data_IF_597095310396
#
_entry.id   IF_597095310396
#
_cell.length_a   1.000
_cell.length_b   1.000
_cell.length_c   1.000
_cell.angle_alpha   90.00
_cell.angle_beta   90.00
_cell.angle_gamma   90.00
#
_symmetry.space_group_name_H-M   'P 1'
#
loop_
_entity.id
_entity.type
_entity.pdbx_description
1 polymer ?
#
# COMPACT_ATOMS: atom_id res chain seq x y z
N UNK A 1 38.34 10.41 -16.36
CA UNK A 1 38.73 10.85 -15.29
C UNK A 1 39.32 12.30 -15.31
N UNK A 2 38.75 12.89 -14.32
CA UNK A 2 38.81 14.40 -14.74
C UNK A 2 40.04 15.06 -13.54
N UNK A 3 41.42 14.93 -13.48
CA UNK A 3 42.66 15.50 -12.97
C UNK A 3 41.79 15.78 -11.01
N UNK A 4 42.75 14.92 -10.75
CA UNK A 4 42.45 14.87 -9.14
C UNK A 4 44.03 15.33 -8.49
N UNK A 5 43.40 16.26 -7.71
CA UNK A 5 44.34 16.81 -6.43
C UNK A 5 44.81 16.28 -5.70
N UNK A 6 45.80 16.97 -5.15
CA UNK A 6 46.22 16.25 -3.53
C UNK A 6 45.61 16.93 -2.60
N UNK A 7 45.20 16.29 -1.42
CA UNK A 7 44.59 16.34 -0.12
C UNK A 7 45.29 17.33 0.17
N UNK A 8 44.13 18.58 0.41
CA UNK A 8 44.84 19.80 1.45
C UNK A 8 44.68 19.34 2.90
N UNK A 9 45.32 19.26 3.51
CA UNK A 9 45.85 18.78 4.82
C UNK A 9 45.81 20.05 5.97
N UNK A 10 45.05 20.47 6.26
CA UNK A 10 45.30 21.70 7.63
C UNK A 10 44.96 21.16 9.02
N UNK A 11 45.47 21.71 9.87
CA UNK A 11 44.93 22.06 11.43
C UNK A 11 43.81 22.37 11.51
N UNK A 12 42.87 21.30 12.26
CA UNK A 12 41.34 21.96 12.85
C UNK A 12 41.16 21.61 14.14
N UNK A 13 39.88 22.55 14.49
CA UNK A 13 39.23 22.44 15.93
C UNK A 13 38.82 20.95 15.86
N UNK A 14 38.21 20.78 16.92
CA UNK A 14 38.01 19.00 17.43
C UNK A 14 36.10 19.59 17.30
N UNK A 15 36.02 20.91 17.42
CA UNK A 15 34.93 21.64 17.35
C UNK A 15 34.71 21.57 15.87
N UNK A 16 35.08 20.95 14.88
CA UNK A 16 35.05 21.88 12.97
C UNK A 16 34.80 20.14 12.90
N UNK A 17 34.43 19.18 13.17
CA UNK A 17 34.11 17.74 12.71
C UNK A 17 32.70 17.87 11.70
N UNK A 18 33.08 18.05 10.72
CA UNK A 18 31.85 17.76 10.00
C UNK A 18 32.70 17.66 8.28
N UNK A 19 31.64 16.73 7.41
CA UNK A 19 31.92 16.27 6.30
C UNK A 19 31.38 17.37 5.43
N UNK A 20 31.65 18.37 4.25
CA UNK A 20 31.25 18.81 3.28
C UNK A 20 31.43 18.49 1.90
N UNK A 21 30.21 17.88 1.25
CA UNK A 21 30.33 17.46 -0.46
C UNK A 21 30.26 18.69 -1.41
N UNK A 22 30.96 19.40 -2.36
CA UNK A 22 30.67 20.37 -3.31
C UNK A 22 30.85 19.61 -4.31
N UNK A 23 29.87 19.63 -4.91
CA UNK A 23 30.32 19.26 -6.69
C UNK A 23 29.66 20.38 -7.47
N UNK A 24 30.11 20.29 -9.15
CA UNK A 24 28.93 20.53 -10.10
C UNK A 24 29.46 19.12 -10.99
N UNK A 25 27.97 19.36 -11.23
CA UNK A 25 27.83 18.60 -12.30
C UNK A 25 27.98 18.67 -13.52
N UNK A 26 28.42 17.55 -14.79
CA UNK A 26 28.84 17.84 -15.53
C UNK A 26 27.44 17.77 -16.73
N UNK A 27 27.15 18.86 -17.00
CA UNK A 27 25.78 19.09 -17.55
C UNK A 27 25.55 18.41 -19.00
N UNK A 28 26.81 18.98 -19.60
CA UNK A 28 27.20 18.43 -20.59
C UNK A 28 26.80 16.78 -21.35
N UNK A 29 27.00 15.96 -20.55
CA UNK A 29 26.64 14.34 -20.31
C UNK A 29 25.59 13.76 -20.16
N UNK A 30 24.32 14.82 -19.57
CA UNK A 30 22.68 15.04 -19.56
C UNK A 30 22.42 15.88 -20.85
N UNK A 31 22.85 16.59 -21.80
CA UNK A 31 22.67 17.20 -22.65
C UNK A 31 21.58 18.39 -22.15
N UNK A 32 22.31 18.99 -20.84
CA UNK A 32 21.89 20.38 -20.36
C UNK A 32 22.72 21.07 -20.28
N UNK A 33 22.09 22.45 -20.42
CA UNK A 33 23.02 24.11 -20.47
C UNK A 33 22.93 24.35 -18.83
N UNK A 34 21.79 24.26 -18.14
CA UNK A 34 21.55 24.56 -16.96
C UNK A 34 20.83 23.34 -16.09
N UNK A 35 20.60 23.67 -15.25
CA UNK A 35 19.82 22.75 -14.11
C UNK A 35 18.07 23.92 -14.26
N UNK A 36 17.29 22.85 -15.13
CA UNK A 36 16.07 23.41 -15.11
C UNK A 36 15.20 23.14 -13.62
N UNK A 37 14.41 23.98 -13.82
CA UNK A 37 13.53 24.24 -12.43
C UNK A 37 13.03 23.06 -12.28
N UNK A 38 12.41 22.31 -12.98
CA UNK A 38 11.99 21.18 -12.40
C UNK A 38 13.06 19.86 -12.34
N UNK A 39 14.15 20.09 -12.39
CA UNK A 39 15.20 19.13 -11.86
C UNK A 39 15.65 19.61 -10.48
N UNK A 40 15.55 21.09 -10.55
CA UNK A 40 15.81 21.72 -9.18
C UNK A 40 14.40 21.57 -8.18
N UNK A 41 13.20 21.54 -8.41
CA UNK A 41 11.80 20.99 -7.75
C UNK A 41 12.45 19.87 -7.10
N UNK A 42 12.69 18.70 -8.05
CA UNK A 42 12.84 17.23 -7.92
C UNK A 42 14.09 17.21 -6.75
N UNK A 43 15.03 17.67 -7.03
CA UNK A 43 16.07 17.57 -5.70
C UNK A 43 15.83 18.34 -4.41
N UNK A 44 14.99 19.34 -4.68
CA UNK A 44 14.39 20.24 -3.53
C UNK A 44 13.78 19.13 -2.32
N UNK A 45 12.29 18.40 -2.98
CA UNK A 45 11.95 17.55 -2.83
C UNK A 45 12.56 16.43 -2.20
N UNK A 46 13.65 15.36 -2.81
CA UNK A 46 14.25 14.61 -2.31
C UNK A 46 15.06 15.30 -0.79
N UNK A 47 15.18 16.53 -0.25
CA UNK A 47 15.91 16.59 0.69
C UNK A 47 14.59 16.88 1.86
N UNK A 48 13.11 17.22 1.50
CA UNK A 48 12.02 17.28 1.92
C UNK A 48 12.24 15.90 2.86
N UNK A 49 12.07 14.74 1.17
CA UNK A 49 11.98 13.31 1.68
C UNK A 49 12.93 12.52 2.74
N UNK A 50 14.16 13.27 2.59
CA UNK A 50 15.15 12.99 3.64
C UNK A 50 14.58 13.57 4.94
N UNK A 51 14.18 14.59 5.42
CA UNK A 51 13.57 15.13 6.68
C UNK A 51 12.87 14.24 7.04
N UNK A 52 11.83 14.32 6.35
CA UNK A 52 11.09 13.52 7.12
C UNK A 52 11.58 11.81 7.20
N UNK A 53 12.37 11.40 6.73
CA UNK A 53 13.07 9.97 6.81
C UNK A 53 13.96 9.97 8.14
N UNK A 54 14.37 11.35 8.33
CA UNK A 54 15.14 11.47 9.85
C UNK A 54 14.52 11.60 11.01
N UNK A 55 13.46 12.55 11.02
CA UNK A 55 12.39 12.98 11.96
C UNK A 55 13.27 13.76 12.45
N UNK A 56 12.69 14.06 13.81
CA UNK A 56 13.63 14.82 14.61
C UNK A 56 14.78 14.77 15.52
N UNK A 57 15.94 13.58 14.70
CA UNK A 57 17.06 13.16 15.11
C UNK A 57 18.37 14.10 14.11
N UNK A 58 18.11 14.61 13.52
CA UNK A 58 18.60 15.52 11.92
C UNK A 58 18.06 17.02 11.94
N UNK A 59 18.79 17.96 12.73
CA UNK A 59 18.15 19.19 11.40
C UNK A 59 18.64 19.50 10.19
N UNK A 60 17.45 19.32 8.94
CA UNK A 60 17.71 20.01 7.55
C UNK A 60 17.25 21.10 7.75
N UNK A 61 18.98 21.64 6.76
CA UNK A 61 18.49 23.13 6.45
C UNK A 61 18.79 22.92 4.53
N UNK A 62 17.90 23.49 4.04
CA UNK A 62 17.80 23.96 2.58
C UNK A 62 17.72 25.52 2.16
N UNK A 63 19.52 25.47 1.63
CA UNK A 63 19.34 27.06 1.02
C UNK A 63 19.47 28.13 2.36
N UNK A 64 20.33 27.61 3.64
CA UNK A 64 19.70 28.46 4.65
C UNK A 64 18.48 28.61 5.50
N UNK A 65 17.66 27.90 5.01
CA UNK A 65 16.28 28.04 5.71
C UNK A 65 15.88 26.56 6.03
N UNK A 66 15.61 26.33 7.49
CA UNK A 66 15.57 24.71 7.91
C UNK A 66 14.18 24.15 7.40
N UNK A 67 13.95 23.26 7.04
CA UNK A 67 13.22 22.66 6.72
C UNK A 67 11.95 22.27 7.79
N UNK A 68 10.07 22.45 7.36
CA UNK A 68 9.59 22.58 8.60
C UNK A 68 8.96 20.68 8.87
N UNK A 69 9.68 19.68 8.48
CA UNK A 69 9.06 18.18 8.17
C UNK A 69 10.10 17.98 9.53
N UNK A 70 9.62 17.52 10.71
CA UNK A 70 10.34 17.12 11.44
C UNK A 70 9.98 15.70 11.96
N UNK A 71 8.54 14.94 11.08
CA UNK A 71 8.72 13.84 11.34
C UNK A 71 7.72 12.99 10.20
N UNK A 72 7.09 11.55 10.81
CA UNK A 72 6.66 10.95 9.42
C UNK A 72 5.33 11.84 9.34
N UNK A 73 4.70 12.10 10.12
CA UNK A 73 3.27 12.55 9.98
C UNK A 73 3.44 13.84 9.33
N UNK A 74 4.71 14.65 9.81
CA UNK A 74 4.83 15.93 8.95
C UNK A 74 4.83 15.92 7.84
N UNK A 75 5.66 14.74 7.29
CA UNK A 75 6.20 14.51 5.70
C UNK A 75 4.72 14.32 4.96
N UNK A 76 3.87 13.79 5.47
CA UNK A 76 2.62 12.94 5.02
C UNK A 76 1.65 14.36 5.06
N UNK A 77 1.83 14.95 6.15
CA UNK A 77 0.75 16.28 5.82
C UNK A 77 1.21 17.65 4.92
N UNK A 78 2.60 17.64 4.36
CA UNK A 78 2.24 18.32 3.10
C UNK A 78 2.32 17.57 2.02
N UNK A 79 1.95 16.11 1.47
CA UNK A 79 1.11 15.32 0.50
C UNK A 79 -0.16 15.93 0.30
N UNK A 80 -0.67 16.18 1.77
CA UNK A 80 -2.30 16.41 1.84
C UNK A 80 -2.85 17.38 2.04
N UNK A 81 -1.74 18.46 2.36
CA UNK A 81 -2.34 19.88 2.15
C UNK A 81 -2.22 20.65 0.81
N UNK A 82 -0.91 19.70 0.21
CA UNK A 82 -0.96 20.16 -1.64
C UNK A 82 -2.06 19.78 -2.17
N UNK A 83 -2.72 18.63 -1.82
CA UNK A 83 -3.80 17.71 -2.72
C UNK A 83 -5.27 18.77 -2.33
N UNK A 84 -4.86 19.32 -0.95
CA UNK A 84 -6.41 20.70 -0.54
C UNK A 84 -6.01 21.63 -1.50
N UNK A 85 -5.53 22.05 -2.10
CA UNK A 85 -5.34 23.16 -2.63
C UNK A 85 -6.24 22.87 -3.79
N UNK A 86 -6.30 21.24 -4.79
CA UNK A 86 -6.71 21.66 -5.39
C UNK A 86 -8.58 21.17 -5.05
N UNK A 87 -8.82 20.84 -4.03
CA UNK A 87 -9.78 20.27 -3.52
C UNK A 87 -10.88 21.28 -2.20
N UNK A 88 -11.53 21.11 -2.50
CA UNK A 88 -12.03 21.96 -1.07
C UNK A 88 -12.13 21.31 0.47
N UNK A 89 -11.87 19.44 0.73
CA UNK A 89 -11.71 19.24 1.83
C UNK A 89 -10.26 18.29 1.78
N UNK A 90 -9.36 18.14 2.60
CA UNK A 90 -8.38 17.24 3.13
C UNK A 90 -8.90 15.40 2.88
N UNK A 91 -8.08 14.80 2.08
CA UNK A 91 -8.52 13.44 2.05
C UNK A 91 -8.24 13.01 3.39
N UNK A 92 -8.93 11.85 4.02
CA UNK A 92 -8.94 11.11 4.76
C UNK A 92 -7.76 10.81 5.03
N UNK A 93 -6.96 10.56 6.08
CA UNK A 93 -5.31 9.85 5.55
C UNK A 93 -5.29 9.24 7.43
N UNK A 94 -5.16 8.02 7.31
CA UNK A 94 -4.21 6.85 8.97
C UNK A 94 -3.09 7.01 8.83
N UNK A 95 -2.01 7.05 9.71
CA UNK A 95 -1.05 7.05 10.16
C UNK A 95 -1.00 6.39 11.20
N UNK A 96 0.32 5.39 10.95
CA UNK A 96 0.62 4.37 12.71
C UNK A 96 1.80 3.99 12.25
N UNK A 97 2.87 4.64 13.20
CA UNK A 97 3.72 3.68 13.48
C UNK A 97 3.52 2.56 14.41
N UNK A 98 4.20 1.49 13.44
CA UNK A 98 3.83 0.15 14.03
C UNK A 98 4.99 -0.60 15.11
N UNK A 99 6.38 -0.08 14.36
CA UNK A 99 7.25 -0.58 15.13
C UNK A 99 8.28 0.59 14.96
N UNK A 100 9.57 0.90 15.50
CA UNK A 100 10.90 1.21 15.37
C UNK A 100 11.18 1.39 13.98
N UNK A 101 10.96 0.14 13.14
CA UNK A 101 11.21 0.41 11.77
C UNK A 101 10.22 0.82 10.93
N UNK A 102 8.95 0.77 10.98
CA UNK A 102 7.38 1.09 10.15
C UNK A 102 6.53 1.84 10.63
N UNK A 103 6.89 2.84 9.67
CA UNK A 103 6.09 3.62 9.56
C UNK A 103 5.08 3.55 8.44
N UNK A 104 4.01 3.84 8.39
CA UNK A 104 3.09 3.77 7.58
C UNK A 104 1.51 4.88 7.57
N UNK A 105 1.21 5.33 6.17
CA UNK A 105 0.13 5.98 6.05
C UNK A 105 -0.54 5.75 4.87
N UNK A 106 -1.88 5.79 5.09
CA UNK A 106 -2.83 4.89 3.88
C UNK A 106 -3.91 6.04 3.75
N UNK A 107 -3.87 6.98 2.49
CA UNK A 107 -4.85 8.02 2.40
C UNK A 107 -5.45 8.09 0.83
N UNK A 108 -6.62 8.52 1.12
CA UNK A 108 -7.78 7.93 -0.20
C UNK A 108 -7.35 8.77 -1.19
N UNK A 109 -6.35 8.77 -2.41
CA UNK A 109 -6.33 9.13 -4.16
C UNK A 109 -7.02 8.76 -4.95
N UNK A 110 -7.42 9.68 -5.65
CA UNK A 110 -8.04 9.15 -6.82
C UNK A 110 -6.98 9.00 -8.01
N UNK A 111 -7.77 7.71 -9.02
CA UNK A 111 -6.59 7.05 -9.66
C UNK A 111 -6.31 5.88 -9.29
N UNK A 112 -4.86 5.79 -10.43
CA UNK A 112 -4.05 4.60 -10.30
C UNK A 112 -3.51 4.52 -8.55
N UNK A 113 -2.77 3.71 -8.02
CA UNK A 113 -2.52 3.37 -7.17
C UNK A 113 -0.77 3.53 -7.11
N UNK A 114 -0.24 4.81 -6.45
CA UNK A 114 1.00 5.09 -6.59
C UNK A 114 1.70 5.61 -4.99
N UNK A 115 2.78 4.36 -4.69
CA UNK A 115 3.57 4.52 -3.31
C UNK A 115 4.64 5.34 -3.83
N UNK A 116 4.28 5.95 -2.90
CA UNK A 116 6.12 6.50 -1.56
C UNK A 116 6.34 6.23 -0.61
N UNK A 117 7.46 5.63 -1.30
CA UNK A 117 7.89 4.27 0.04
C UNK A 117 9.87 4.71 -0.02
N UNK A 118 10.13 4.26 0.99
CA UNK A 118 11.42 4.65 1.23
C UNK A 118 12.07 3.71 2.32
N UNK A 119 13.27 3.32 1.96
CA UNK A 119 13.83 1.92 2.84
C UNK A 119 15.28 2.55 3.28
N UNK A 120 15.61 2.54 4.39
CA UNK A 120 16.89 3.15 5.00
C UNK A 120 17.33 4.48 4.73
N UNK A 121 16.22 5.45 4.13
CA UNK A 121 16.08 6.89 3.79
C UNK A 121 15.98 6.61 1.96
N UNK A 122 16.68 5.73 1.63
CA UNK A 122 16.37 5.80 -0.50
C UNK A 122 15.13 5.53 -0.71
N UNK A 123 14.73 6.17 -1.06
CA UNK A 123 13.34 6.66 -2.23
C UNK A 123 13.26 5.68 -3.06
N UNK A 124 12.13 4.11 -2.94
CA UNK A 124 11.96 3.53 -3.66
C UNK A 124 11.07 3.59 -4.55
N UNK A 125 10.87 4.64 -5.42
CA UNK A 125 9.83 4.93 -6.58
C UNK A 125 9.05 4.07 -7.69
N UNK A 126 10.04 2.70 -7.63
CA UNK A 126 9.35 1.51 -8.04
C UNK A 126 8.11 0.49 -7.12
N UNK A 127 8.52 0.85 -5.91
CA UNK A 127 8.12 0.25 -4.86
C UNK A 127 8.97 -1.01 -4.96
N UNK A 128 8.72 -2.28 -3.96
CA UNK A 128 9.19 -3.53 -3.91
C UNK A 128 8.91 -4.38 -3.37
N UNK A 129 9.05 -5.86 -2.36
CA UNK A 129 9.02 -6.26 -1.87
C UNK A 129 8.09 -5.69 -0.11
N UNK A 130 8.87 -4.90 0.06
CA UNK A 130 8.14 -4.08 1.21
C UNK A 130 6.74 -3.33 1.16
N UNK A 131 6.69 -3.02 -0.23
CA UNK A 131 5.48 -2.11 -0.54
C UNK A 131 4.25 -3.25 -0.97
N UNK A 132 4.78 -4.36 -1.38
CA UNK A 132 3.72 -5.06 -1.83
C UNK A 132 3.65 -6.04 -0.44
N UNK A 133 4.22 -6.11 0.52
CA UNK A 133 3.67 -7.11 2.05
C UNK A 133 2.58 -5.99 2.24
N UNK A 134 2.37 -4.61 2.61
CA UNK A 134 1.63 -3.50 2.70
C UNK A 134 0.42 -3.54 2.13
N UNK A 135 0.71 -3.78 0.35
CA UNK A 135 -0.29 -3.40 -0.29
C UNK A 135 -1.20 -4.63 -0.32
N UNK A 136 -0.77 -5.95 0.36
CA UNK A 136 -1.51 -7.12 0.50
C UNK A 136 -2.33 -7.19 1.59
N UNK A 137 -1.72 -6.62 3.20
CA UNK A 137 -2.79 -6.60 3.72
C UNK A 137 -3.89 -5.33 3.61
N UNK A 138 -4.11 -4.47 2.85
CA UNK A 138 -4.60 -3.57 2.36
C UNK A 138 -5.80 -4.21 1.64
N UNK A 139 -5.42 -5.59 0.85
CA UNK A 139 -6.47 -6.12 -0.43
C UNK A 139 -7.44 -7.10 0.63
N UNK A 140 -8.77 -6.40 0.55
CA UNK A 140 -9.93 -6.77 1.48
C UNK A 140 -9.76 -8.36 0.74
N UNK A 141 -9.69 -8.77 1.43
CA UNK A 141 -10.37 -10.64 1.65
C UNK A 141 -11.69 -10.22 1.70
N UNK A 142 -12.51 -9.62 1.24
CA UNK A 142 -13.41 -9.94 1.57
C UNK A 142 -14.35 -11.02 1.07
N UNK A 143 -14.76 -12.16 2.11
CA UNK A 143 -15.21 -13.58 1.67
C UNK A 143 -16.72 -13.08 0.82
N UNK A 144 -17.11 -12.53 0.03
CA UNK A 144 -18.46 -12.65 -0.78
C UNK A 144 -18.72 -14.15 -1.08
N UNK A 145 -19.59 -14.62 -0.52
CA UNK A 145 -20.45 -15.77 -1.04
C UNK A 145 -20.97 -15.50 -2.61
N UNK A 146 -21.15 -16.57 -3.30
CA UNK A 146 -22.20 -16.66 -4.46
C UNK A 146 -23.27 -16.68 -3.91
N UNK A 147 -24.48 -15.56 -4.46
CA UNK A 147 -26.03 -15.92 -4.14
C UNK A 147 -26.94 -16.42 -4.71
N UNK A 148 -28.24 -16.84 -4.79
CA UNK A 148 -28.92 -16.95 -5.88
C UNK A 148 -29.49 -15.96 -5.87
N UNK A 149 -29.31 -15.50 -7.34
CA UNK A 149 -29.92 -14.48 -8.29
C UNK A 149 -31.62 -13.80 -7.85
N UNK A 150 -32.44 -14.51 -7.36
CA UNK A 150 -33.79 -13.85 -7.11
C UNK A 150 -33.27 -13.64 -6.24
N UNK A 151 -32.76 -13.99 -4.72
CA UNK A 151 -32.94 -13.39 -3.29
C UNK A 151 -31.96 -12.15 -3.67
N UNK A 152 -30.86 -12.02 -4.53
CA UNK A 152 -30.19 -10.76 -4.48
C UNK A 152 -31.72 -9.51 -5.09
N UNK A 153 -31.90 -9.94 -6.01
CA UNK A 153 -33.25 -9.43 -6.66
C UNK A 153 -34.46 -8.78 -5.48
N UNK A 154 -34.68 -9.65 -4.37
CA UNK A 154 -35.68 -9.48 -3.52
C UNK A 154 -35.11 -8.25 -2.37
N UNK A 155 -33.83 -9.05 -2.08
CA UNK A 155 -33.45 -7.82 -1.40
C UNK A 155 -32.80 -6.45 -2.06
N UNK A 156 -32.53 -6.30 -3.30
CA UNK A 156 -32.48 -5.19 -3.36
C UNK A 156 -33.62 -4.69 -3.89
N UNK A 157 -35.03 -4.96 -4.05
CA UNK A 157 -36.32 -4.22 -3.94
C UNK A 157 -36.41 -4.32 -2.37
N UNK A 158 -36.03 -4.68 -1.67
CA UNK A 158 -36.34 -4.36 -0.05
C UNK A 158 -35.42 -3.19 0.46
N UNK A 159 -34.38 -3.21 -0.23
CA UNK A 159 -33.80 -2.39 0.30
C UNK A 159 -34.22 -0.83 -0.18
N UNK A 160 -34.25 -0.88 -1.53
CA UNK A 160 -35.14 0.29 -2.48
C UNK A 160 -36.63 0.52 -1.82
N UNK A 161 -37.03 -0.05 -1.19
CA UNK A 161 -39.00 0.54 -0.08
C UNK A 161 -38.11 0.69 1.72
N UNK A 162 -36.99 0.99 1.47
CA UNK A 162 -36.54 1.54 2.76
C UNK A 162 -36.62 0.29 3.82
N UNK A 163 -36.98 -0.98 3.72
CA UNK A 163 -36.97 -2.73 4.52
C UNK A 163 -35.33 -3.09 4.54
N UNK A 164 -35.28 -3.67 5.83
CA UNK A 164 -34.13 -4.50 6.46
C UNK A 164 -33.99 -5.89 5.43
N UNK A 165 -32.41 -5.91 4.65
CA UNK A 165 -32.37 -6.95 4.29
C UNK A 165 -32.13 -8.36 4.58
N UNK A 166 -33.19 -9.25 3.78
CA UNK A 166 -32.82 -10.78 4.91
C UNK A 166 -31.25 -11.42 4.48
N UNK A 167 -30.87 -11.96 5.66
CA UNK A 167 -29.72 -13.05 5.52
C UNK A 167 -29.79 -14.13 4.13
N UNK A 168 -29.00 -13.82 3.52
CA UNK A 168 -28.50 -15.07 2.02
C UNK A 168 -28.06 -15.96 2.57
N UNK A 169 -27.89 -17.14 2.06
CA UNK A 169 -26.92 -18.53 2.19
C UNK A 169 -26.47 -18.29 0.85
N UNK A 170 -24.95 -19.48 0.49
CA UNK A 170 -24.29 -19.51 -0.14
C UNK A 170 -25.17 -20.66 -1.27
N UNK A 171 -25.03 -19.94 -2.84
CA UNK A 171 -25.67 -20.87 -3.79
C UNK A 171 -25.18 -21.13 -5.09
N UNK A 172 -25.04 -21.41 -5.99
CA UNK A 172 -24.19 -21.88 -6.91
C UNK A 172 -24.93 -22.51 -8.17
N UNK A 173 -25.21 -21.94 -9.29
CA UNK A 173 -26.28 -22.60 -10.46
C UNK A 173 -25.85 -23.82 -10.94
N UNK A 174 -26.92 -24.98 -10.66
CA UNK A 174 -26.13 -26.07 -11.42
C UNK A 174 -25.67 -27.17 -10.46
N UNK A 175 -25.19 -26.73 -9.01
CA UNK A 175 -24.42 -27.59 -7.96
C UNK A 175 -25.54 -28.68 -7.89
N UNK A 176 -25.50 -29.54 -7.06
CA UNK A 176 -26.11 -30.53 -7.16
C UNK A 176 -25.82 -31.02 -5.29
N UNK A 177 -25.04 -30.97 -4.79
CA UNK A 177 -24.38 -31.44 -3.49
C UNK A 177 -24.92 -30.44 -3.05
N UNK A 178 -24.51 -30.65 -1.28
CA UNK A 178 -24.95 -29.44 -0.22
C UNK A 178 -24.49 -29.05 0.51
N UNK A 179 -25.13 -27.88 0.50
CA UNK A 179 -23.90 -26.27 1.28
C UNK A 179 -24.95 -26.48 2.78
N UNK A 180 -24.19 -26.83 3.62
CA UNK A 180 -24.88 -27.05 5.24
C UNK A 180 -24.55 -25.72 6.15
N UNK A 181 -25.24 -25.26 6.86
CA UNK A 181 -24.51 -24.15 7.50
C UNK A 181 -24.44 -24.67 8.66
N UNK A 182 -22.74 -24.27 8.99
CA UNK A 182 -21.84 -25.12 10.35
C UNK A 182 -21.79 -23.97 11.39
N UNK A 183 -21.87 -24.28 12.71
CA UNK A 183 -21.58 -23.64 13.54
C UNK A 183 -20.22 -22.95 13.39
N UNK A 184 -20.25 -21.50 13.54
CA UNK A 184 -18.74 -20.94 13.14
C UNK A 184 -17.79 -21.20 14.76
N UNK A 185 -17.09 -21.02 14.77
CA UNK A 185 -16.07 -20.76 16.54
C UNK A 185 -15.97 -19.67 16.15
N UNK A 186 -16.04 -18.33 15.66
CA UNK A 186 -15.80 -16.95 15.89
C UNK A 186 -16.88 -16.03 15.09
N UNK A 187 -17.49 -15.31 15.38
CA UNK A 187 -18.37 -14.37 15.02
C UNK A 187 -19.00 -14.11 13.17
N UNK A 188 -19.04 -15.58 12.93
CA UNK A 188 -19.72 -15.27 11.20
C UNK A 188 -20.71 -16.45 11.25
N UNK A 189 -21.17 -16.99 9.58
CA UNK A 189 -21.40 -18.06 8.88
C UNK A 189 -20.81 -18.43 8.31
N UNK A 190 -20.41 -19.85 9.07
CA UNK A 190 -19.77 -21.28 8.56
C UNK A 190 -20.47 -21.95 7.63
N UNK A 191 -20.11 -22.60 6.58
CA UNK A 191 -20.56 -23.72 5.60
C UNK A 191 -19.86 -24.60 5.39
N UNK A 192 -20.48 -25.71 5.61
CA UNK A 192 -19.84 -26.81 4.47
C UNK A 192 -20.47 -27.39 3.11
N UNK A 193 -19.50 -28.03 2.30
CA UNK A 193 -19.87 -27.63 0.92
C UNK A 193 -19.44 -29.21 0.31
N UNK A 194 -20.68 -30.58 0.34
CA UNK A 194 -20.17 -32.20 0.11
C UNK A 194 -21.00 -32.09 -0.91
N UNK A 195 -19.87 -32.71 -2.11
CA UNK A 195 -20.31 -32.92 -3.69
C UNK A 195 -21.28 -34.33 -3.40
N UNK A 196 -21.35 -34.80 -4.73
CA UNK A 196 -22.07 -35.99 -4.64
C UNK A 196 -21.24 -37.25 -5.00
N UNK A 197 -21.65 -38.40 -4.56
CA UNK A 197 -21.04 -39.58 -4.74
C UNK A 197 -22.05 -40.72 -5.02
N UNK A 198 -22.14 -41.82 -5.90
CA UNK A 198 -22.24 -42.88 -6.33
C UNK A 198 -21.78 -43.82 -6.35
N UNK A 199 -22.19 -45.01 -5.53
CA UNK A 199 -21.87 -45.90 -5.30
C UNK A 199 -22.00 -47.35 -6.27
N UNK A 200 -20.95 -47.51 -6.89
CA UNK A 200 -21.56 -48.86 -7.91
C UNK A 200 -21.17 -49.74 -7.56
N UNK A 201 -20.39 -50.27 -7.12
CA UNK A 201 -20.07 -51.64 -6.27
C UNK A 201 -19.44 -50.95 -4.53
N UNK A 202 -19.42 -52.92 -3.54
CA UNK A 202 -18.78 -53.28 -2.81
C UNK A 202 -17.23 -51.74 -2.23
N UNK A 203 -16.53 -51.98 -3.54
CA UNK A 203 -15.35 -51.37 -3.55
C UNK A 203 -15.39 -50.16 -4.32
N UNK A 204 -16.48 -50.39 -5.25
CA UNK A 204 -16.25 -48.70 -6.23
C UNK A 204 -17.31 -47.88 -5.66
N UNK A 205 -16.67 -46.21 -5.48
CA UNK A 205 -17.05 -45.20 -5.63
C UNK A 205 -17.06 -44.18 -6.75
N UNK A 206 -18.57 -43.75 -7.26
CA UNK A 206 -17.83 -42.81 -8.24
C UNK A 206 -18.37 -41.34 -8.07
N UNK A 207 -17.14 -40.58 -7.95
CA UNK A 207 -17.37 -39.05 -7.54
C UNK A 207 -18.15 -38.78 -8.67
N UNK A 208 -19.42 -37.97 -8.98
CA UNK A 208 -20.34 -37.21 -9.51
C UNK A 208 -20.43 -35.97 -10.01
N UNK A 209 -20.06 -35.15 -8.55
CA UNK A 209 -19.90 -33.76 -8.39
C UNK A 209 -18.75 -33.60 -6.99
N UNK A 210 -17.62 -32.77 -7.40
CA UNK A 210 -16.97 -31.62 -6.27
C UNK A 210 -17.51 -30.95 -5.85
N UNK A 211 -16.77 -30.98 -4.38
CA UNK A 211 -17.33 -29.49 -3.60
C UNK A 211 -16.95 -28.30 -4.43
N UNK A 212 -17.37 -27.51 -4.77
CA UNK A 212 -17.14 -25.73 -4.82
C UNK A 212 -15.93 -25.42 -4.67
N UNK A 213 -15.20 -25.18 -5.62
CA UNK A 213 -13.85 -24.76 -5.47
C UNK A 213 -12.95 -25.51 -5.50
N UNK A 214 -12.84 -26.57 -4.93
CA UNK A 214 -12.12 -28.00 -5.11
C UNK A 214 -11.52 -28.78 -6.94
N UNK A 215 -10.27 -28.42 -6.78
CA UNK A 215 -9.34 -29.40 -7.72
C UNK A 215 -9.15 -30.77 -7.79
N UNK A 216 -8.91 -31.47 -8.49
CA UNK A 216 -8.20 -33.16 -8.14
C UNK A 216 -6.60 -32.87 -8.47
N UNK A 217 -6.09 -31.68 -8.57
CA UNK A 217 -4.29 -31.92 -8.70
C UNK A 217 -3.88 -30.31 -7.48
N UNK A 218 -4.13 -30.87 -5.97
CA UNK A 218 -3.94 -30.26 -5.19
C UNK A 218 -2.65 -31.34 -5.14
#
# INVERSE_FOLDING_TARGET
METKSEPVISKCKESENWTKVSFKPDLAKFNMTHLEDNMVALMKKRVFDLAGCLGKSVKVDLSGTQVTVKSFTDYVNVYSDSAAKSKPEKPPSYDVKVNDRWEICVSLRDGQFQPVSFVNSIATTKGGTHVDYIRIGTGWSSYVPNYNPRDLIANIRRLLNGDAAEPMDPWYKWFKGTIDKTAAKEGGNSYTICGTIEEVNETTLRITELPIRRWTQD
#
